data_IF_888762262290
#
_entry.id   IF_888762262290
#
_cell.length_a   1.000
_cell.length_b   1.000
_cell.length_c   1.000
_cell.angle_alpha   90.00
_cell.angle_beta   90.00
_cell.angle_gamma   90.00
#
_symmetry.space_group_name_H-M   'P 1'
#
loop_
_entity.id
_entity.type
_entity.pdbx_description
1 polymer ?
#
# COMPACT_ATOMS: atom_id res chain seq x y z
N UNK A 1 85.10 8.41 21.15
CA UNK A 1 84.21 9.09 22.81
C UNK A 1 82.99 9.54 22.61
N UNK A 2 81.61 8.82 21.87
CA UNK A 2 80.54 9.16 21.76
C UNK A 2 79.18 8.43 21.37
N UNK A 3 79.16 7.87 22.75
CA UNK A 3 78.15 6.77 23.49
C UNK A 3 77.10 6.82 24.02
N UNK A 4 76.62 7.53 24.04
CA UNK A 4 75.46 7.77 25.19
C UNK A 4 74.65 8.35 25.22
N UNK A 5 74.41 9.27 23.50
CA UNK A 5 73.05 9.90 23.92
C UNK A 5 71.82 9.12 22.67
N UNK A 6 71.80 8.03 22.39
CA UNK A 6 70.95 7.16 21.40
C UNK A 6 69.51 6.04 22.95
N UNK A 7 70.37 6.11 23.81
CA UNK A 7 69.52 5.11 24.38
C UNK A 7 68.60 5.95 25.79
N UNK A 8 68.39 7.09 25.52
CA UNK A 8 67.87 8.34 26.36
C UNK A 8 66.28 8.49 25.63
N UNK A 9 66.27 8.35 24.32
CA UNK A 9 65.17 8.37 22.56
C UNK A 9 64.32 7.52 22.91
N UNK A 10 64.82 6.38 23.22
CA UNK A 10 63.81 4.77 23.09
C UNK A 10 63.15 4.60 23.98
N UNK A 11 63.31 4.82 25.34
CA UNK A 11 62.28 4.96 26.73
C UNK A 11 61.16 5.81 27.04
N UNK A 12 61.69 6.86 26.04
CA UNK A 12 60.36 8.34 26.59
C UNK A 12 59.00 7.65 25.61
N UNK A 13 59.09 6.94 24.01
CA UNK A 13 58.42 6.45 22.68
C UNK A 13 57.59 5.34 23.11
N UNK A 14 57.84 4.24 24.56
CA UNK A 14 56.92 3.46 24.81
C UNK A 14 56.04 3.38 25.62
N UNK A 15 55.80 4.72 26.69
CA UNK A 15 55.23 5.03 28.00
C UNK A 15 54.23 5.76 27.04
N UNK A 16 53.65 6.62 26.08
CA UNK A 16 52.82 7.03 25.37
C UNK A 16 51.87 6.21 24.60
N UNK A 17 52.16 5.11 24.50
CA UNK A 17 51.30 4.07 23.62
C UNK A 17 50.22 2.93 24.59
N UNK A 18 51.01 2.90 25.95
CA UNK A 18 49.90 1.91 26.45
C UNK A 18 48.75 2.76 27.57
N UNK A 19 49.04 3.90 27.15
CA UNK A 19 47.91 5.03 28.07
C UNK A 19 46.90 4.74 27.06
N UNK A 20 46.75 4.44 25.72
CA UNK A 20 45.65 4.73 24.45
C UNK A 20 44.63 3.73 24.56
N UNK A 21 44.79 2.47 25.18
CA UNK A 21 44.31 1.09 25.31
C UNK A 21 43.14 1.20 26.51
N UNK A 22 43.20 1.81 27.51
CA UNK A 22 41.71 1.57 28.50
C UNK A 22 40.67 2.63 28.38
N UNK A 23 40.18 3.11 26.83
CA UNK A 23 38.97 3.93 26.58
C UNK A 23 37.91 2.61 26.87
N UNK A 24 37.63 2.53 27.35
CA UNK A 24 36.11 2.48 27.82
C UNK A 24 35.35 1.32 27.24
N UNK A 25 34.77 0.07 27.35
CA UNK A 25 33.66 -0.55 26.91
C UNK A 25 32.45 0.25 27.40
N UNK A 26 32.25 1.36 28.12
CA UNK A 26 30.84 2.45 28.44
C UNK A 26 30.79 3.16 26.81
N UNK A 27 31.93 3.58 26.39
CA UNK A 27 31.66 4.40 25.05
C UNK A 27 30.55 3.56 24.25
N UNK A 28 30.97 2.46 23.73
CA UNK A 28 30.61 1.30 22.80
C UNK A 28 29.38 0.81 23.60
N UNK A 29 29.02 0.93 24.82
CA UNK A 29 27.51 0.31 25.51
C UNK A 29 26.67 1.57 25.48
N UNK A 30 27.12 2.70 25.11
CA UNK A 30 26.01 3.97 25.32
C UNK A 30 25.82 4.15 23.85
N UNK A 31 27.00 4.16 22.80
CA UNK A 31 26.61 3.97 21.00
C UNK A 31 25.52 2.82 20.74
N UNK A 32 25.34 1.91 21.26
CA UNK A 32 24.43 0.28 20.68
C UNK A 32 22.94 1.19 21.40
N UNK A 33 22.88 1.65 22.71
CA UNK A 33 21.60 1.68 23.19
C UNK A 33 21.65 3.02 22.69
N UNK A 34 22.07 4.21 22.13
CA UNK A 34 21.73 5.17 21.78
C UNK A 34 21.45 5.04 20.00
N UNK A 35 21.87 3.97 19.49
CA UNK A 35 21.38 3.39 18.06
C UNK A 35 20.50 2.69 18.75
N UNK A 36 19.78 2.09 19.75
CA UNK A 36 18.69 1.00 19.81
C UNK A 36 17.44 1.87 19.91
N UNK A 37 17.57 3.40 20.76
CA UNK A 37 17.01 4.58 21.06
C UNK A 37 16.18 5.19 19.90
N UNK A 38 17.35 5.03 18.57
CA UNK A 38 17.26 6.04 17.21
C UNK A 38 16.45 4.94 16.53
N UNK A 39 16.33 3.82 16.74
CA UNK A 39 15.05 2.85 16.34
C UNK A 39 13.89 3.06 16.25
N UNK A 40 13.50 4.12 16.88
CA UNK A 40 12.53 4.94 17.57
C UNK A 40 11.53 5.08 15.84
N UNK A 41 10.32 4.19 15.97
CA UNK A 41 9.01 4.41 15.17
C UNK A 41 9.37 5.61 14.45
N UNK A 42 9.16 5.83 13.20
CA UNK A 42 9.09 6.65 12.35
C UNK A 42 7.71 7.99 12.37
N UNK A 43 7.98 8.58 13.44
CA UNK A 43 6.87 9.26 13.91
C UNK A 43 6.10 9.79 12.41
N UNK A 44 5.05 9.49 12.64
CA UNK A 44 4.13 9.60 11.65
C UNK A 44 4.23 11.49 11.48
N UNK A 45 4.57 12.10 10.34
CA UNK A 45 5.04 13.69 9.90
C UNK A 45 3.62 14.35 9.29
N UNK A 46 2.56 13.31 8.96
CA UNK A 46 1.18 13.68 8.68
C UNK A 46 0.82 14.93 9.77
N UNK A 47 0.52 16.18 8.84
CA UNK A 47 -0.37 16.84 9.50
C UNK A 47 -1.72 16.44 10.45
N UNK A 48 -2.63 16.91 11.10
CA UNK A 48 -3.79 16.39 11.34
C UNK A 48 -4.93 16.57 10.06
N UNK A 49 -5.09 17.59 9.45
CA UNK A 49 -5.86 16.95 8.19
C UNK A 49 -5.65 16.05 7.41
N UNK A 50 -4.04 15.57 7.06
CA UNK A 50 -3.70 14.40 6.05
C UNK A 50 -4.27 13.31 6.84
N UNK A 51 -4.02 13.29 8.48
CA UNK A 51 -4.73 12.16 9.15
C UNK A 51 -6.00 11.85 9.20
N UNK A 52 -6.98 12.86 9.05
CA UNK A 52 -8.43 12.94 9.01
C UNK A 52 -8.83 12.54 7.55
N UNK A 53 -7.88 13.14 6.80
CA UNK A 53 -8.29 13.10 5.48
C UNK A 53 -8.25 11.17 5.05
N UNK A 54 -7.59 10.59 5.28
CA UNK A 54 -6.58 9.48 5.55
C UNK A 54 -7.82 8.87 6.10
N UNK A 55 -7.97 8.34 7.39
CA UNK A 55 -9.12 7.91 8.27
C UNK A 55 -10.33 8.44 7.91
N UNK A 56 -10.89 8.99 6.71
CA UNK A 56 -11.97 8.87 5.87
C UNK A 56 -12.33 8.19 4.77
N UNK A 57 -11.03 8.49 4.11
CA UNK A 57 -10.52 7.28 3.16
C UNK A 57 -10.49 6.31 3.72
N UNK A 58 -10.23 5.14 4.76
CA UNK A 58 -10.40 4.29 4.68
C UNK A 58 -11.51 3.93 5.09
N UNK A 59 -12.20 4.55 5.94
CA UNK A 59 -13.02 4.56 6.25
C UNK A 59 -14.33 4.29 5.38
N UNK A 60 -13.87 4.67 3.98
CA UNK A 60 -15.21 4.78 2.97
C UNK A 60 -15.09 3.97 1.94
N UNK A 61 -13.64 3.66 2.64
CA UNK A 61 -12.93 2.31 1.32
C UNK A 61 -13.81 1.17 2.08
N UNK A 62 -13.77 0.87 3.31
CA UNK A 62 -13.83 -0.25 3.92
C UNK A 62 -15.98 -0.28 4.00
N UNK A 63 -16.74 0.64 3.88
CA UNK A 63 -18.13 0.78 3.70
C UNK A 63 -18.23 0.46 2.48
N UNK A 64 -17.81 0.99 1.11
CA UNK A 64 -18.15 0.36 0.27
C UNK A 64 -17.59 -0.93 -0.36
N UNK A 65 -16.62 -1.89 0.22
CA UNK A 65 -16.41 -3.07 0.22
C UNK A 65 -16.89 -3.79 0.91
N UNK A 66 -18.25 -2.89 2.21
CA UNK A 66 -18.81 -4.14 2.94
C UNK A 66 -20.47 -3.94 2.04
N UNK A 67 -20.40 -3.00 1.34
CA UNK A 67 -21.91 -2.93 0.84
C UNK A 67 -21.62 -3.86 -0.36
N UNK A 68 -21.14 -4.09 -1.00
CA UNK A 68 -20.81 -5.45 -2.31
C UNK A 68 -20.58 -6.43 -1.56
N UNK A 69 -20.55 -6.78 -0.25
CA UNK A 69 -20.21 -8.30 0.64
C UNK A 69 -21.35 -8.62 0.79
N UNK A 70 -22.20 -7.26 1.29
CA UNK A 70 -23.41 -7.38 1.90
C UNK A 70 -24.37 -7.53 0.99
N UNK A 71 -24.64 -7.71 -0.52
CA UNK A 71 -25.30 -8.10 -1.27
C UNK A 71 -25.05 -9.18 -1.81
N UNK A 72 -25.84 -10.59 -1.46
CA UNK A 72 -25.03 -11.88 -2.24
C UNK A 72 -25.43 -11.83 -3.37
N UNK A 73 -26.64 -11.39 -3.96
CA UNK A 73 -26.64 -11.74 -5.34
C UNK A 73 -25.82 -10.95 -6.42
N UNK A 74 -24.79 -9.96 -5.82
CA UNK A 74 -23.90 -9.32 -5.83
C UNK A 74 -22.62 -9.50 -5.61
N UNK A 75 -22.30 -10.14 -4.61
CA UNK A 75 -21.21 -10.04 -4.14
C UNK A 75 -20.00 -10.36 -4.58
N UNK A 76 -18.83 -10.11 -4.20
CA UNK A 76 -17.83 -10.43 -4.47
C UNK A 76 -17.34 -12.28 -4.47
N UNK A 77 -17.66 -12.95 -5.37
CA UNK A 77 -17.19 -14.44 -4.90
C UNK A 77 -16.10 -15.07 -3.58
N UNK A 78 -16.25 -15.48 -2.61
CA UNK A 78 -15.34 -15.42 -1.95
C UNK A 78 -14.31 -16.04 -2.20
N UNK A 79 -14.32 -17.02 -2.79
CA UNK A 79 -13.10 -18.10 -3.54
C UNK A 79 -11.99 -16.97 -4.35
N UNK A 80 -12.77 -15.94 -4.97
CA UNK A 80 -11.93 -14.97 -5.87
C UNK A 80 -11.12 -14.09 -4.69
N UNK A 81 -11.99 -13.42 -3.70
CA UNK A 81 -11.44 -12.62 -2.82
C UNK A 81 -10.65 -13.48 -1.95
N UNK A 82 -10.70 -14.62 -1.44
CA UNK A 82 -9.51 -15.46 -0.57
C UNK A 82 -8.11 -15.96 -1.69
N UNK A 83 -8.49 -15.81 -2.99
CA UNK A 83 -7.32 -15.70 -3.92
C UNK A 83 -6.62 -14.43 -3.85
N UNK A 84 -7.26 -13.54 -3.95
CA UNK A 84 -6.55 -12.37 -4.57
C UNK A 84 -5.69 -11.78 -3.37
N UNK A 85 -4.66 -11.52 -4.27
CA UNK A 85 -3.33 -10.87 -3.78
C UNK A 85 -2.93 -9.65 -3.25
N UNK A 86 -3.77 -8.66 -3.49
CA UNK A 86 -4.49 -7.50 -3.26
C UNK A 86 -5.94 -7.11 -3.69
N UNK A 87 -6.35 -6.33 -2.58
CA UNK A 87 -7.85 -5.60 -2.84
C UNK A 87 -7.54 -3.64 -3.06
N UNK A 88 -7.88 -3.51 -3.91
CA UNK A 88 -8.05 -1.73 -4.20
C UNK A 88 -8.95 -1.21 -3.84
N UNK A 89 -9.60 -0.45 -3.34
CA UNK A 89 -10.66 0.47 -3.33
C UNK A 89 -10.95 1.43 -3.09
N UNK A 90 -11.46 2.10 -4.79
CA UNK A 90 -11.13 3.81 -4.95
C UNK A 90 -12.73 4.49 -4.98
N UNK A 91 -13.03 5.16 -3.36
CA UNK A 91 -14.63 5.44 -3.26
C UNK A 91 -14.84 6.40 -4.11
N UNK A 92 -16.00 6.77 -4.59
CA UNK A 92 -16.27 7.90 -5.14
C UNK A 92 -15.69 8.39 -6.18
N UNK A 93 -15.35 7.82 -7.26
CA UNK A 93 -14.12 7.90 -8.38
C UNK A 93 -15.38 8.97 -8.74
N UNK A 94 -14.72 10.57 -9.50
CA UNK A 94 -15.38 11.05 -10.40
C UNK A 94 -15.47 11.05 -12.03
N UNK A 95 -16.20 10.78 -12.97
CA UNK A 95 -16.33 10.61 -14.17
C UNK A 95 -17.04 11.85 -15.06
N UNK A 96 -16.21 12.65 -15.63
CA UNK A 96 -16.82 13.73 -16.04
C UNK A 96 -16.60 14.52 -17.27
N UNK A 97 -17.21 14.90 -18.43
CA UNK A 97 -17.01 15.13 -19.81
C UNK A 97 -18.02 14.79 -20.58
N UNK A 98 -17.87 15.67 -21.63
CA UNK A 98 -18.49 15.67 -22.92
C UNK A 98 -17.86 15.62 -23.79
N UNK A 99 -18.34 13.76 -24.50
CA UNK A 99 -17.81 13.05 -25.45
C UNK A 99 -16.15 12.43 -25.35
N UNK A 100 -15.20 13.22 -24.83
CA UNK A 100 -14.20 13.18 -24.10
C UNK A 100 -14.35 13.92 -22.97
N UNK A 101 -13.71 13.27 -21.54
CA UNK A 101 -13.62 13.37 -20.31
C UNK A 101 -12.64 12.69 -19.74
N UNK A 102 -12.42 13.21 -18.43
CA UNK A 102 -11.57 12.17 -17.67
C UNK A 102 -12.49 11.53 -16.56
N UNK A 103 -11.62 10.61 -15.85
CA UNK A 103 -12.13 10.34 -14.42
C UNK A 103 -10.90 9.97 -13.63
N UNK A 104 -10.93 10.52 -12.43
CA UNK A 104 -10.44 10.62 -11.08
C UNK A 104 -10.73 10.18 -9.87
N UNK A 105 -9.63 9.54 -8.92
CA UNK A 105 -10.39 9.23 -7.82
C UNK A 105 -9.00 9.08 -6.80
N UNK A 106 -9.09 9.13 -5.89
CA UNK A 106 -8.05 8.34 -4.61
C UNK A 106 -8.59 7.14 -3.79
N UNK A 107 -7.38 6.56 -3.51
CA UNK A 107 -8.49 4.87 -2.69
C UNK A 107 -6.93 4.44 -2.26
N UNK A 108 -7.21 3.40 -1.94
CA UNK A 108 -6.22 2.55 -0.66
C UNK A 108 -6.70 0.85 -0.92
N UNK A 109 -5.06 0.42 -0.81
CA UNK A 109 -4.45 -0.68 -1.36
C UNK A 109 -4.39 -1.82 -0.16
N UNK A 110 -4.38 -2.84 0.17
CA UNK A 110 -3.85 -3.84 0.71
C UNK A 110 -3.30 -4.84 0.07
N UNK A 111 -2.39 -5.03 0.30
CA UNK A 111 -1.98 -6.37 0.11
C UNK A 111 -2.38 -7.74 1.42
N UNK A 112 -2.51 -9.26 0.63
CA UNK A 112 -2.49 -10.27 1.59
C UNK A 112 -1.06 -10.71 1.49
N UNK A 113 -0.94 -10.49 3.13
CA UNK A 113 0.24 -11.30 4.16
C UNK A 113 0.12 -11.76 4.75
N UNK A 114 1.32 -12.80 5.40
CA UNK A 114 1.20 -13.77 6.72
C UNK A 114 0.35 -13.18 8.04
N UNK A 115 -0.63 -13.75 7.99
CA UNK A 115 -1.21 -13.50 9.61
C UNK A 115 -2.45 -12.27 8.46
N UNK A 116 -2.67 -12.36 7.34
CA UNK A 116 -3.71 -11.32 7.11
C UNK A 116 -3.53 -10.49 5.88
N UNK A 117 -3.79 -9.04 6.15
CA UNK A 117 -3.46 -7.98 5.33
C UNK A 117 -2.78 -7.07 5.60
N UNK A 118 -1.63 -6.44 4.85
CA UNK A 118 -0.86 -5.20 4.81
C UNK A 118 -2.03 -4.26 5.69
N UNK A 119 -0.90 -3.04 6.18
CA UNK A 119 -1.27 -1.47 6.26
C UNK A 119 -1.57 -0.85 4.93
N UNK A 120 -3.10 -0.08 4.61
CA UNK A 120 -3.04 -0.03 3.50
C UNK A 120 -2.07 1.46 3.20
N UNK A 121 -1.67 0.90 1.77
CA UNK A 121 -1.11 1.95 1.29
C UNK A 121 -2.14 2.70 0.40
N UNK A 122 -2.28 4.26 0.04
CA UNK A 122 -2.58 5.28 -0.39
C UNK A 122 -2.26 5.49 -1.90
N UNK A 123 -3.42 5.65 -3.23
CA UNK A 123 -2.73 6.01 -4.35
C UNK A 123 -3.87 6.29 -5.31
N UNK A 124 -3.81 7.27 -6.35
CA UNK A 124 -4.52 8.13 -7.08
C UNK A 124 -4.46 7.22 -8.54
N UNK A 125 -6.27 7.22 -8.68
CA UNK A 125 -6.44 7.21 -10.04
C UNK A 125 -6.67 7.74 -10.99
N UNK A 126 -6.63 7.89 -12.55
CA UNK A 126 -6.80 9.28 -13.72
C UNK A 126 -6.82 8.35 -14.63
N UNK A 127 -7.59 8.87 -15.79
CA UNK A 127 -7.43 8.35 -16.92
C UNK A 127 -8.02 9.12 -17.64
N UNK A 128 -8.09 8.89 -19.05
CA UNK A 128 -9.23 9.36 -20.32
C UNK A 128 -10.45 9.14 -19.91
N UNK A 129 -11.61 9.00 -20.55
CA UNK A 129 -12.89 8.38 -20.36
C UNK A 129 -13.56 9.01 -21.81
N UNK A 130 -13.90 8.15 -22.42
CA UNK A 130 -14.98 8.30 -23.87
C UNK A 130 -16.29 8.43 -23.80
N UNK A 131 -17.46 9.00 -23.73
CA UNK A 131 -18.85 8.79 -23.89
C UNK A 131 -19.55 9.37 -24.37
N UNK A 132 -20.80 9.12 -24.76
CA UNK A 132 -21.88 10.45 -25.03
C UNK A 132 -22.69 10.60 -24.78
N UNK A 133 -22.57 10.71 -23.14
CA UNK A 133 -23.15 11.21 -22.25
C UNK A 133 -22.68 12.21 -21.51
N UNK A 134 -23.37 13.33 -21.32
CA UNK A 134 -23.19 14.42 -21.22
C UNK A 134 -23.10 14.63 -19.31
N UNK A 135 -21.64 15.31 -18.19
CA UNK A 135 -22.37 14.65 -16.94
C UNK A 135 -21.71 14.49 -16.16
N UNK A 136 -21.67 14.57 -15.15
CA UNK A 136 -20.77 14.15 -13.83
C UNK A 136 -21.22 13.08 -13.16
N UNK A 137 -20.58 11.51 -13.14
CA UNK A 137 -21.01 10.84 -12.26
C UNK A 137 -20.14 10.18 -11.08
N UNK A 138 -20.40 10.25 -9.98
CA UNK A 138 -19.78 9.16 -8.98
C UNK A 138 -19.89 7.74 -8.90
N UNK A 139 -18.86 6.75 -8.94
CA UNK A 139 -18.52 5.59 -8.97
C UNK A 139 -17.15 5.09 -7.92
N UNK A 140 -18.03 4.41 -7.18
CA UNK A 140 -17.20 3.17 -6.31
C UNK A 140 -16.58 1.99 -7.04
N UNK A 141 -14.96 1.96 -7.25
CA UNK A 141 -14.37 0.66 -7.93
C UNK A 141 -13.80 -0.06 -7.10
N UNK A 142 -13.82 -1.34 -7.00
CA UNK A 142 -13.01 -2.23 -6.40
C UNK A 142 -12.13 -3.11 -7.35
N UNK A 143 -11.15 -3.20 -7.24
CA UNK A 143 -9.88 -4.09 -7.69
C UNK A 143 -9.60 -5.06 -7.60
N UNK A 144 -9.78 -6.47 -7.41
CA UNK A 144 -8.78 -7.91 -7.13
C UNK A 144 -7.44 -7.80 -7.93
N UNK A 145 -6.33 -8.01 -7.03
CA UNK A 145 -5.19 -8.49 -8.28
C UNK A 145 -4.84 -9.77 -7.85
N UNK A 146 -5.44 -10.26 -8.79
CA UNK A 146 -4.90 -12.05 -8.97
C UNK A 146 -3.99 -12.73 -8.92
N UNK A 147 -2.71 -12.11 -9.39
CA UNK A 147 -2.00 -12.75 -9.19
C UNK A 147 -0.34 -11.58 -8.89
N UNK A 148 1.34 -12.21 -8.61
CA UNK A 148 2.31 -11.22 -8.79
C UNK A 148 2.39 -10.63 -10.07
N UNK A 149 2.34 -10.86 -10.87
CA UNK A 149 2.23 -9.95 -12.11
C UNK A 149 2.39 -8.78 -12.16
N UNK A 150 0.35 -8.89 -11.59
CA UNK A 150 -0.72 -7.66 -11.60
C UNK A 150 0.07 -6.93 -10.78
N UNK A 151 0.35 -7.27 -9.54
CA UNK A 151 0.87 -6.93 -8.10
C UNK A 151 2.26 -6.09 -8.35
N UNK A 152 3.03 -6.80 -9.09
CA UNK A 152 4.46 -6.43 -9.27
C UNK A 152 4.25 -4.87 -10.23
N UNK A 153 3.14 -4.57 -11.42
CA UNK A 153 3.56 -3.79 -11.75
C UNK A 153 2.69 -2.81 -10.98
N UNK A 154 2.03 -2.87 -10.08
CA UNK A 154 0.89 -1.93 -9.10
C UNK A 154 2.38 -1.05 -8.48
N UNK A 155 3.40 -1.92 -7.86
CA UNK A 155 4.38 -1.54 -7.40
C UNK A 155 5.27 -0.50 -7.72
N UNK A 156 5.58 -0.55 -9.41
CA UNK A 156 6.46 0.59 -9.77
C UNK A 156 5.66 2.02 -9.83
N UNK A 157 5.88 2.89 -10.14
CA UNK A 157 5.68 4.58 -9.80
C UNK A 157 4.37 4.92 -10.88
N UNK A 158 4.65 3.93 -11.69
CA UNK A 158 2.79 4.57 -12.73
C UNK A 158 2.54 2.84 -13.50
N UNK A 159 1.36 2.52 -13.17
CA UNK A 159 1.02 1.23 -13.43
C UNK A 159 -0.75 1.68 -14.23
N UNK A 160 -0.43 1.37 -15.64
CA UNK A 160 -2.07 1.49 -16.50
C UNK A 160 -1.94 0.27 -17.12
N UNK A 161 -3.44 0.24 -16.47
CA UNK A 161 -4.74 -0.74 -16.40
C UNK A 161 -4.95 -1.52 -18.02
N UNK A 162 -4.59 -2.57 -18.39
CA UNK A 162 -5.06 -3.11 -20.00
C UNK A 162 -3.48 -3.12 -20.88
N UNK A 163 -2.68 -2.71 -20.28
CA UNK A 163 -1.30 -2.45 -21.01
C UNK A 163 -0.28 -3.36 -20.28
N UNK A 164 -0.14 -3.18 -19.07
CA UNK A 164 0.73 -3.87 -17.96
C UNK A 164 -0.20 -5.03 -17.36
N UNK A 165 -1.18 -5.17 -17.37
CA UNK A 165 -2.63 -6.39 -16.88
C UNK A 165 -3.62 -6.38 -17.72
N UNK A 166 -3.57 -7.68 -17.68
CA UNK A 166 -5.10 -7.65 -18.31
C UNK A 166 -6.50 -7.62 -17.31
N UNK A 167 -7.20 -6.48 -17.56
CA UNK A 167 -7.97 -6.34 -16.50
C UNK A 167 -9.92 -6.43 -16.91
N UNK A 168 -10.21 -7.44 -16.31
CA UNK A 168 -11.80 -7.79 -16.58
C UNK A 168 -12.93 -7.17 -15.60
N UNK A 169 -14.31 -7.23 -16.04
CA UNK A 169 -15.04 -7.36 -15.41
C UNK A 169 -15.21 -8.56 -14.33
N UNK A 170 -14.89 -8.18 -13.01
CA UNK A 170 -15.60 -9.10 -11.99
C UNK A 170 -16.58 -10.35 -12.07
N UNK A 171 -17.17 -11.48 -11.84
CA UNK A 171 -18.32 -11.93 -12.10
C UNK A 171 -18.92 -11.74 -10.48
N UNK A 172 -20.35 -11.83 -10.48
CA UNK A 172 -20.75 -11.39 -9.41
C UNK A 172 -21.77 -12.47 -8.78
N UNK A 173 -22.28 -12.52 -7.32
CA UNK A 173 -22.96 -13.47 -7.02
C UNK A 173 -22.63 -14.79 -7.12
N UNK A 174 -23.79 -15.95 -7.01
CA UNK A 174 -24.02 -17.02 -7.47
C UNK A 174 -23.59 -17.66 -8.49
N UNK A 175 -23.58 -16.82 -9.77
CA UNK A 175 -23.79 -17.44 -11.23
C UNK A 175 -21.82 -17.10 -11.59
N UNK A 176 -21.09 -16.71 -10.74
CA UNK A 176 -19.69 -16.89 -10.99
C UNK A 176 -19.16 -18.40 -11.23
N UNK A 177 -19.92 -19.47 -10.93
CA UNK A 177 -19.50 -20.60 -11.01
C UNK A 177 -19.46 -21.19 -12.44
N UNK A 178 -20.01 -20.00 -13.15
CA UNK A 178 -20.06 -20.52 -14.08
C UNK A 178 -19.17 -19.98 -15.24
N UNK A 179 -18.14 -18.90 -14.55
CA UNK A 179 -18.14 -17.88 -15.70
C UNK A 179 -16.57 -18.41 -15.76
N UNK A 180 -16.52 -18.23 -17.45
CA UNK A 180 -15.78 -18.96 -18.46
C UNK A 180 -14.22 -18.37 -18.37
N UNK A 181 -13.18 -19.31 -18.36
CA UNK A 181 -11.75 -19.22 -18.13
C UNK A 181 -10.90 -18.21 -18.35
N UNK A 182 -11.33 -17.44 -19.16
CA UNK A 182 -11.08 -15.86 -19.76
C UNK A 182 -11.06 -14.75 -18.39
N UNK A 183 -12.16 -14.72 -17.40
CA UNK A 183 -12.15 -14.01 -16.48
C UNK A 183 -11.27 -14.28 -15.04
N UNK A 184 -10.82 -15.75 -15.11
CA UNK A 184 -10.02 -16.27 -14.18
C UNK A 184 -8.47 -15.98 -14.40
N UNK A 185 -7.92 -15.89 -15.68
CA UNK A 185 -7.06 -15.50 -16.35
C UNK A 185 -6.29 -13.78 -16.86
N UNK A 186 -7.54 -13.44 -16.16
CA UNK A 186 -7.21 -11.83 -15.63
C UNK A 186 -6.40 -11.43 -14.52
N UNK A 187 -5.28 -10.81 -14.93
CA UNK A 187 -4.32 -10.38 -13.57
C UNK A 187 -5.73 -9.28 -12.96
N UNK A 188 -6.29 -8.79 -13.17
CA UNK A 188 -7.43 -8.07 -12.33
C UNK A 188 -8.17 -8.29 -12.29
N UNK A 189 -9.23 -8.36 -11.86
CA UNK A 189 -10.94 -8.54 -11.85
C UNK A 189 -11.45 -7.36 -11.09
N UNK A 190 -12.28 -6.15 -11.86
CA UNK A 190 -13.13 -5.20 -11.57
C UNK A 190 -14.35 -5.07 -11.16
N UNK A 191 -14.86 -4.44 -10.13
CA UNK A 191 -16.46 -4.38 -9.81
C UNK A 191 -16.55 -2.57 -9.14
N UNK A 192 -17.58 -2.06 -9.91
CA UNK A 192 -18.14 -0.79 -9.97
C UNK A 192 -19.32 -0.96 -9.24
N UNK A 193 -19.46 0.10 -8.59
CA UNK A 193 -20.77 0.64 -8.38
C UNK A 193 -21.26 1.92 -8.56
N UNK A 194 -22.71 2.29 -9.39
CA UNK A 194 -22.87 3.42 -9.34
C UNK A 194 -24.53 3.51 -9.42
N UNK A 195 -24.70 4.55 -8.65
CA UNK A 195 -26.33 4.62 -8.26
C UNK A 195 -26.66 3.71 -7.52
N UNK A 196 -26.10 2.71 -6.91
CA UNK A 196 -26.52 1.37 -5.78
C UNK A 196 -26.52 0.24 -6.83
N UNK A 197 -26.00 0.18 -8.12
CA UNK A 197 -25.78 -1.03 -8.95
C UNK A 197 -24.40 -1.26 -9.25
N UNK A 198 -24.09 -2.90 -8.76
CA UNK A 198 -23.23 -3.22 -9.38
C UNK A 198 -22.60 -4.10 -10.47
N UNK A 199 -21.38 -3.51 -11.28
CA UNK A 199 -21.51 -4.17 -12.38
C UNK A 199 -19.75 -4.01 -12.53
N UNK A 200 -19.57 -5.18 -13.47
CA UNK A 200 -17.92 -4.93 -13.90
C UNK A 200 -17.84 -3.76 -14.68
N UNK A 201 -16.69 -3.15 -14.81
CA UNK A 201 -16.28 -2.06 -15.74
C UNK A 201 -15.02 -2.39 -16.50
N UNK A 202 -14.60 -1.97 -17.36
CA UNK A 202 -13.80 -2.09 -18.53
C UNK A 202 -12.46 -0.79 -17.67
N UNK A 203 -11.46 -1.15 -17.18
CA UNK A 203 -10.69 -0.05 -17.49
C UNK A 203 -9.20 0.26 -17.91
N UNK A 204 -9.58 -0.29 -19.50
CA UNK A 204 -8.31 0.29 -20.22
C UNK A 204 -7.63 1.44 -20.26
N UNK A 205 -6.77 2.04 -19.95
CA UNK A 205 -6.38 3.22 -20.12
C UNK A 205 -6.23 4.16 -19.14
N UNK A 206 -6.93 3.06 -17.77
CA UNK A 206 -6.83 3.91 -16.31
C UNK A 206 -5.14 3.47 -15.92
N UNK A 207 -4.81 4.66 -15.52
CA UNK A 207 -3.29 4.76 -14.62
C UNK A 207 -3.30 4.94 -13.03
N UNK A 208 -3.05 3.86 -12.39
CA UNK A 208 -2.91 3.81 -10.86
C UNK A 208 -1.47 4.37 -10.36
N UNK A 209 -1.19 5.49 -10.08
CA UNK A 209 -0.28 6.26 -9.01
C UNK A 209 -0.08 6.35 -7.93
N UNK A 210 1.12 6.02 -6.86
CA UNK A 210 1.23 5.66 -5.69
C UNK A 210 0.96 7.35 -4.64
N UNK A 211 0.30 7.78 -3.94
CA UNK A 211 -0.13 8.61 -3.45
C UNK A 211 1.57 9.03 -2.68
N UNK A 212 2.66 8.75 -2.49
CA UNK A 212 3.46 8.34 -2.11
C UNK A 212 4.15 9.67 -1.10
N UNK A 213 3.75 10.83 -1.84
CA UNK A 213 3.94 12.31 -0.53
C UNK A 213 2.39 11.74 0.89
N UNK A 214 1.45 11.48 0.97
CA UNK A 214 0.10 10.95 1.95
C UNK A 214 1.18 9.30 2.92
N UNK A 215 1.72 8.54 2.09
CA UNK A 215 2.10 7.11 2.79
C UNK A 215 3.38 7.59 3.31
N UNK A 216 4.32 8.25 2.83
CA UNK A 216 5.47 9.01 3.65
C UNK A 216 5.57 9.45 4.69
N UNK A 217 4.11 10.57 4.43
CA UNK A 217 3.68 11.40 5.73
C UNK A 217 3.17 10.95 6.83
N UNK A 218 2.73 9.76 6.78
CA UNK A 218 1.73 8.52 7.62
C UNK A 218 2.25 7.55 8.08
N UNK A 219 3.79 6.82 7.43
CA UNK A 219 4.40 5.82 7.39
C UNK A 219 5.75 5.91 7.18
N UNK A 220 6.66 7.06 7.04
CA UNK A 220 7.66 7.15 6.61
C UNK A 220 8.50 6.30 4.97
N UNK A 221 7.10 5.71 5.11
CA UNK A 221 7.75 4.86 3.93
C UNK A 221 6.94 4.84 2.31
N UNK A 222 7.53 4.64 1.59
CA UNK A 222 6.42 4.57 -0.02
C UNK A 222 5.63 3.60 0.10
N UNK A 223 4.52 3.59 -0.80
CA UNK A 223 3.32 2.38 -1.07
C UNK A 223 4.65 1.47 -1.63
N UNK A 224 5.76 1.14 -2.00
CA UNK A 224 5.94 -0.16 -2.49
C UNK A 224 6.15 -1.14 -1.60
N UNK A 225 7.29 -0.43 0.04
CA UNK A 225 7.76 -1.15 1.21
C UNK A 225 6.16 -1.27 1.76
N UNK A 226 5.46 -0.44 1.67
CA UNK A 226 4.03 -1.02 2.73
C UNK A 226 3.09 -2.12 2.16
N UNK A 227 3.37 -2.07 0.87
CA UNK A 227 2.68 -3.65 0.15
C UNK A 227 3.59 -4.50 0.26
N UNK A 228 4.90 -4.83 0.46
CA UNK A 228 5.65 -5.62 0.47
C UNK A 228 6.57 -6.41 1.47
N UNK A 229 5.53 -5.77 2.79
CA UNK A 229 5.95 -6.22 3.93
C UNK A 229 7.54 -5.56 3.95
N UNK A 230 8.30 -5.45 3.56
CA UNK A 230 9.59 -5.06 3.23
C UNK A 230 9.83 -4.64 4.52
N UNK A 231 9.21 -3.87 5.52
CA UNK A 231 9.71 -2.94 6.66
C UNK A 231 8.17 -3.25 7.16
N UNK A 232 8.55 -3.55 8.30
CA UNK A 232 7.18 -4.18 8.76
C UNK A 232 6.38 -3.41 9.98
N UNK A 233 5.75 -2.69 9.04
CA UNK A 233 4.84 -1.72 10.22
C UNK A 233 3.94 -2.76 10.78
N UNK A 234 4.08 -2.25 11.91
CA UNK A 234 2.65 -3.29 12.92
C UNK A 234 1.86 -2.00 13.09
N UNK A 235 0.87 -3.52 12.97
CA UNK A 235 -0.40 -2.66 12.61
C UNK A 235 -1.37 -1.60 14.15
N UNK A 236 -0.62 -2.29 15.23
CA UNK A 236 -0.65 -1.97 16.41
C UNK A 236 0.17 -0.15 16.39
N UNK A 237 0.72 0.19 15.90
CA UNK A 237 1.54 1.75 15.32
C UNK A 237 0.33 2.33 14.31
N UNK A 238 -0.50 1.84 13.34
CA UNK A 238 -1.38 2.24 12.57
C UNK A 238 -2.69 3.16 13.28
N UNK A 239 -2.69 4.23 12.81
CA UNK A 239 -3.93 4.89 12.86
C UNK A 239 -5.00 4.13 13.21
N UNK A 240 -6.34 4.10 14.45
CA UNK A 240 -7.06 3.05 14.68
C UNK A 240 -8.23 3.23 13.27
N UNK A 241 -8.61 4.64 13.14
CA UNK A 241 -9.46 4.37 11.69
C UNK A 241 -8.76 4.30 10.12
N UNK A 242 -7.42 3.66 10.38
CA UNK A 242 -7.05 3.44 8.93
C UNK A 242 -7.31 1.97 8.93
N UNK A 243 -7.01 1.46 10.37
CA UNK A 243 -6.76 -0.48 10.16
C UNK A 243 -8.12 -0.92 10.19
N UNK A 244 -8.76 0.22 10.11
CA UNK A 244 -10.87 -0.33 10.15
C UNK A 244 -10.49 -1.03 8.52
N UNK A 245 -9.83 -0.80 7.20
CA UNK A 245 -10.19 -0.98 5.59
C UNK A 245 -9.51 -2.70 6.04
N UNK A 246 -8.32 -2.88 6.43
CA UNK A 246 -7.97 -4.62 6.68
C UNK A 246 -8.27 -4.99 7.58
N UNK A 247 -9.22 -4.61 8.75
CA UNK A 247 -10.05 -5.62 9.39
C UNK A 247 -11.31 -5.69 8.49
N UNK A 248 -11.73 -4.95 7.61
CA UNK A 248 -12.91 -5.44 6.77
C UNK A 248 -12.71 -6.17 5.62
N UNK A 249 -11.37 -6.47 4.93
CA UNK A 249 -11.05 -7.22 4.21
C UNK A 249 -10.90 -8.72 5.01
N UNK A 250 -9.83 -8.82 6.69
CA UNK A 250 -10.31 -10.05 7.10
C UNK A 250 -11.26 -10.63 7.61
N UNK A 251 -12.45 -9.84 7.69
CA UNK A 251 -13.83 -10.34 7.76
C UNK A 251 -14.54 -11.02 7.07
N UNK A 252 -13.99 -10.73 5.95
CA UNK A 252 -14.95 -11.37 4.47
C UNK A 252 -13.72 -12.58 4.06
N UNK A 253 -12.62 -12.44 3.99
CA UNK A 253 -11.21 -13.59 3.50
C UNK A 253 -11.29 -14.60 4.36
N UNK A 254 -10.87 -15.79 4.26
CA UNK A 254 -10.49 -16.74 4.86
C UNK A 254 -8.78 -16.31 5.57
N UNK A 255 -8.61 -16.99 6.71
CA UNK A 255 -7.14 -16.30 6.84
C UNK A 255 -6.07 -17.68 6.75
#
# INVERSE_FOLDING_TARGET
MKLSSRIVFLAAACALVAASLILSPALSARQAEQRERTATKPASTASAKQQKDATKKAASASRVFEQIMGTPERSIPKDLLDRAEAVAVFPGMLKAGFIVGGRGGSGIISRRVTGGWSAPAYFKMGGASVGLQIGASKTDLILLFMNEDALKGLLEDKFEMGGEASAAAGPVGRAASATTNLTLDAGILSYSRSKGLFAGLELKGAVINPDNNLNEALYGLKAKDILTGTNKIKMADVLPGIILFPNTLARYSIK
#
